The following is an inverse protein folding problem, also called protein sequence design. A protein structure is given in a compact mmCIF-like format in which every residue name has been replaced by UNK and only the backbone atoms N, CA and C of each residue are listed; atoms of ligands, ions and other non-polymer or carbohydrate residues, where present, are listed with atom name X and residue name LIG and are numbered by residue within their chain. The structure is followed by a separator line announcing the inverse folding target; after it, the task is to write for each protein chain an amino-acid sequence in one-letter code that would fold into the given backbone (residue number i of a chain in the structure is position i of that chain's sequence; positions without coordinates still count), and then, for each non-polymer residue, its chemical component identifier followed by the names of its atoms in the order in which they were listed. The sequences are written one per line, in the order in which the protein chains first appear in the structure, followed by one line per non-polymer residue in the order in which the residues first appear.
data_IF_195524142177
#
_entry.id   IF_195524142177
#
_cell.length_a   1.000
_cell.length_b   1.000
_cell.length_c   1.000
_cell.angle_alpha   90.00
_cell.angle_beta   90.00
_cell.angle_gamma   90.00
#
_symmetry.space_group_name_H-M   'P 1'
#
loop_
_entity.id
_entity.type
_entity.pdbx_description
1 polymer ?
#
# COMPACT_ATOMS: atom_id res chain seq x y z
N UNK A 1 52.62 -26.68 22.65
CA UNK A 1 52.57 -28.59 22.66
C UNK A 1 51.15 -28.69 22.12
N UNK A 2 51.31 -29.37 21.10
CA UNK A 2 50.75 -30.49 20.69
C UNK A 2 49.10 -29.66 20.66
N UNK A 3 48.64 -30.37 19.59
CA UNK A 3 48.72 -31.03 18.14
C UNK A 3 48.21 -32.59 18.64
N UNK A 4 46.71 -33.22 18.27
CA UNK A 4 46.40 -34.37 17.76
C UNK A 4 44.71 -34.28 17.17
N UNK A 5 44.51 -33.96 15.65
CA UNK A 5 44.83 -35.22 14.76
C UNK A 5 43.36 -36.51 14.76
N UNK A 6 42.45 -36.26 14.27
CA UNK A 6 42.09 -37.52 13.79
C UNK A 6 40.70 -37.36 12.65
N UNK A 7 40.32 -36.97 11.37
CA UNK A 7 40.02 -37.95 10.77
C UNK A 7 38.95 -38.85 10.50
N UNK A 8 38.11 -38.68 9.51
CA UNK A 8 37.50 -39.66 8.12
C UNK A 8 36.64 -40.80 8.58
N UNK A 9 35.15 -40.63 8.47
CA UNK A 9 34.95 -41.71 7.94
C UNK A 9 33.66 -41.18 6.97
N UNK A 10 34.16 -41.36 6.04
CA UNK A 10 32.66 -41.13 4.70
C UNK A 10 31.91 -42.26 4.13
N UNK A 11 30.98 -42.45 4.40
CA UNK A 11 30.19 -43.61 3.57
C UNK A 11 29.26 -43.16 2.35
N UNK A 12 29.26 -43.45 0.92
CA UNK A 12 28.68 -43.70 0.15
C UNK A 12 27.79 -44.40 -0.22
N UNK A 13 26.44 -44.31 -0.36
CA UNK A 13 25.33 -45.26 -0.73
C UNK A 13 24.83 -44.26 -2.51
N UNK A 14 25.60 -44.61 -3.16
CA UNK A 14 25.06 -44.69 -4.85
C UNK A 14 23.75 -45.56 -4.99
N UNK A 15 22.72 -45.10 -5.21
CA UNK A 15 21.42 -46.20 -6.23
C UNK A 15 20.59 -45.38 -6.78
N UNK A 16 20.20 -44.64 -7.97
CA UNK A 16 19.74 -45.32 -9.22
C UNK A 16 18.47 -45.61 -8.74
N UNK A 17 17.51 -44.96 -9.46
CA UNK A 17 16.72 -45.37 -10.40
C UNK A 17 16.15 -44.41 -11.68
N UNK A 18 16.51 -45.17 -12.93
CA UNK A 18 16.61 -44.70 -14.46
C UNK A 18 15.41 -44.95 -14.58
N UNK A 19 14.58 -43.93 -15.39
CA UNK A 19 13.13 -43.98 -16.26
C UNK A 19 13.17 -43.45 -17.31
N UNK A 20 13.54 -44.02 -18.03
CA UNK A 20 13.48 -44.25 -19.56
C UNK A 20 12.23 -43.98 -19.85
N UNK A 21 11.42 -43.66 -20.53
CA UNK A 21 10.55 -43.84 -21.58
C UNK A 21 8.86 -43.96 -21.43
N UNK A 22 8.32 -43.35 -22.38
CA UNK A 22 7.22 -43.52 -23.09
C UNK A 22 6.88 -42.11 -23.83
N UNK A 23 7.17 -41.92 -25.00
CA UNK A 23 6.27 -41.47 -26.15
C UNK A 23 5.30 -42.02 -26.18
N UNK A 24 3.96 -41.53 -26.31
CA UNK A 24 2.85 -41.48 -26.98
C UNK A 24 2.35 -40.52 -27.98
N UNK A 25 2.68 -41.01 -29.26
CA UNK A 25 1.88 -40.09 -30.35
C UNK A 25 0.87 -40.35 -30.30
N UNK A 26 -0.32 -40.00 -30.64
CA UNK A 26 -2.06 -40.35 -30.69
C UNK A 26 -2.25 -39.67 -32.03
N UNK A 27 -2.46 -39.43 -33.40
CA UNK A 27 -2.61 -38.88 -34.57
C UNK A 27 -4.18 -38.64 -34.55
N UNK A 28 -4.81 -37.58 -35.11
CA UNK A 28 -6.00 -37.18 -35.96
C UNK A 28 -6.23 -38.24 -36.76
N UNK A 29 -7.97 -38.60 -36.41
CA UNK A 29 -8.39 -38.72 -37.96
C UNK A 29 -9.89 -38.90 -37.51
N UNK A 30 -10.67 -38.12 -38.20
CA UNK A 30 -12.12 -37.66 -37.67
C UNK A 30 -13.00 -38.48 -38.20
N UNK A 31 -14.56 -38.54 -37.98
CA UNK A 31 -15.39 -38.62 -38.76
C UNK A 31 -17.08 -38.59 -38.22
N UNK A 32 -17.62 -38.13 -39.13
CA UNK A 32 -19.03 -37.75 -39.40
C UNK A 32 -20.12 -38.32 -39.20
N UNK A 33 -21.28 -37.88 -38.75
CA UNK A 33 -22.70 -38.14 -38.90
C UNK A 33 -22.85 -38.74 -37.40
N UNK A 34 -24.26 -38.07 -36.74
CA UNK A 34 -25.60 -38.15 -37.91
C UNK A 34 -26.27 -37.41 -36.81
N UNK A 35 -27.14 -36.41 -37.08
CA UNK A 35 -28.55 -35.72 -36.41
C UNK A 35 -29.64 -36.99 -35.74
N UNK A 36 -30.38 -36.36 -34.71
CA UNK A 36 -31.43 -36.82 -34.48
C UNK A 36 -32.61 -35.74 -33.62
N UNK A 37 -33.85 -35.20 -34.26
CA UNK A 37 -34.46 -33.94 -34.38
C UNK A 37 -35.26 -34.40 -32.72
N UNK A 38 -35.56 -33.55 -31.74
CA UNK A 38 -36.57 -33.55 -31.29
C UNK A 38 -37.45 -32.28 -30.96
N UNK A 39 -38.42 -32.41 -31.35
CA UNK A 39 -39.28 -31.09 -31.82
C UNK A 39 -40.01 -30.23 -30.41
N UNK A 40 -39.99 -29.16 -29.93
CA UNK A 40 -40.86 -28.04 -29.45
C UNK A 40 -41.47 -28.46 -27.90
N UNK A 41 -42.24 -27.64 -27.08
CA UNK A 41 -42.54 -26.15 -27.69
C UNK A 41 -42.12 -25.03 -26.80
N UNK A 42 -42.28 -23.86 -28.05
CA UNK A 42 -42.10 -22.41 -28.00
C UNK A 42 -43.23 -22.12 -26.20
N UNK A 43 -42.33 -20.96 -25.18
CA UNK A 43 -42.81 -20.59 -24.51
C UNK A 43 -42.28 -19.00 -24.88
N UNK A 44 -43.22 -18.33 -25.41
CA UNK A 44 -42.67 -16.83 -25.83
C UNK A 44 -43.14 -16.02 -24.43
N UNK A 45 -41.58 -15.24 -23.55
CA UNK A 45 -41.49 -14.84 -22.74
C UNK A 45 -41.11 -13.35 -23.25
N UNK A 46 -41.95 -12.43 -23.37
CA UNK A 46 -41.87 -10.82 -23.88
C UNK A 46 -40.33 -10.30 -23.09
N UNK A 47 -39.51 -9.82 -22.48
CA UNK A 47 -38.85 -9.32 -22.19
C UNK A 47 -38.16 -8.03 -22.70
N UNK A 48 -38.30 -6.68 -22.04
CA UNK A 48 -38.17 -5.69 -22.12
C UNK A 48 -36.24 -5.35 -22.75
N UNK A 49 -35.98 -5.17 -23.84
CA UNK A 49 -34.64 -4.71 -23.87
C UNK A 49 -33.88 -3.99 -23.09
N UNK A 50 -33.19 -3.78 -21.77
CA UNK A 50 -32.72 -3.11 -21.28
C UNK A 50 -31.17 -2.84 -21.63
N UNK A 51 -30.84 -1.50 -22.04
CA UNK A 51 -29.74 -1.80 -22.77
C UNK A 51 -28.35 -2.12 -21.45
N UNK A 52 -27.28 -2.85 -21.61
CA UNK A 52 -26.30 -2.88 -20.42
C UNK A 52 -25.43 -1.53 -20.60
N UNK A 53 -25.41 -0.72 -20.08
CA UNK A 53 -24.08 -0.20 -19.25
C UNK A 53 -23.10 -0.65 -19.07
N UNK A 54 -22.12 -1.13 -19.73
CA UNK A 54 -20.86 -1.57 -18.92
C UNK A 54 -20.39 -0.96 -17.88
N UNK A 55 -20.44 -1.30 -16.37
CA UNK A 55 -19.98 -1.01 -15.44
C UNK A 55 -18.72 -1.49 -14.57
N UNK A 56 -18.21 -0.40 -15.20
CA UNK A 56 -16.36 -0.25 -14.27
C UNK A 56 -16.82 -0.22 -12.40
N UNK A 57 -15.81 -1.49 -12.19
CA UNK A 57 -16.17 -1.68 -10.68
C UNK A 57 -16.41 -0.56 -9.78
N UNK A 58 -17.63 -0.98 -9.25
CA UNK A 58 -17.85 -0.06 -7.81
C UNK A 58 -17.84 -1.40 -7.51
N UNK A 59 -16.98 -1.49 -5.84
CA UNK A 59 -17.31 -2.09 -5.21
C UNK A 59 -18.57 -2.09 -4.46
N UNK A 60 -19.39 -3.20 -4.60
CA UNK A 60 -21.08 -3.21 -4.16
C UNK A 60 -21.31 -3.43 -2.18
N UNK A 61 -21.20 -2.04 -2.16
CA UNK A 61 -21.59 -1.82 -0.74
C UNK A 61 -22.91 -1.83 -0.65
N UNK A 62 -23.55 -3.13 -0.06
CA UNK A 62 -25.43 -3.08 -0.74
C UNK A 62 -25.80 -2.07 0.67
N UNK A 63 -26.41 -0.82 0.26
CA UNK A 63 -27.21 -0.15 1.15
C UNK A 63 -28.14 -0.55 1.25
N UNK A 64 -28.09 -1.39 2.58
CA UNK A 64 -28.67 -1.04 3.90
C UNK A 64 -29.35 0.50 4.64
N UNK A 65 -29.91 0.83 4.19
CA UNK A 65 -30.17 2.26 5.00
C UNK A 65 -29.87 1.67 6.64
N UNK A 66 -29.12 2.14 7.34
CA UNK A 66 -28.88 1.85 8.71
C UNK A 66 -29.56 3.21 9.28
N UNK A 67 -30.80 2.74 9.83
CA UNK A 67 -31.71 3.62 10.19
C UNK A 67 -31.10 4.82 11.32
N UNK A 68 -31.44 6.09 10.89
CA UNK A 68 -31.38 7.28 11.90
C UNK A 68 -29.86 7.96 11.70
N UNK A 69 -29.49 7.31 9.96
CA UNK A 69 -28.05 8.34 9.17
C UNK A 69 -28.49 9.73 8.91
N UNK A 70 -28.07 10.32 9.23
CA UNK A 70 -28.02 12.05 9.27
C UNK A 70 -27.20 12.73 8.29
N UNK A 71 -25.95 11.97 8.06
CA UNK A 71 -24.76 12.36 7.06
C UNK A 71 -23.94 11.36 6.55
N UNK A 72 -22.77 11.92 5.98
CA UNK A 72 -21.62 11.36 5.56
C UNK A 72 -20.30 11.40 5.80
N UNK A 73 -19.13 11.04 6.18
CA UNK A 73 -18.43 11.77 5.96
C UNK A 73 -17.93 12.22 4.36
N UNK A 74 -17.55 13.45 3.74
CA UNK A 74 -17.78 13.87 2.81
C UNK A 74 -15.44 13.32 2.51
N UNK A 75 -15.62 12.13 1.61
CA UNK A 75 -14.35 11.71 1.00
C UNK A 75 -14.34 11.69 -0.38
N UNK A 76 -12.69 12.53 -1.05
CA UNK A 76 -12.88 12.65 -2.44
C UNK A 76 -11.98 11.86 -2.92
N UNK A 77 -11.71 10.69 -2.06
CA UNK A 77 -10.43 10.08 -2.87
C UNK A 77 -10.24 8.11 -1.95
N UNK A 78 -10.45 8.32 -0.82
CA UNK A 78 -10.36 7.11 -0.07
C UNK A 78 -11.33 6.74 -0.74
N UNK A 79 -11.82 5.10 -0.52
CA UNK A 79 -12.23 4.15 -1.22
C UNK A 79 -12.60 3.13 0.03
N UNK A 80 -11.62 2.88 0.70
CA UNK A 80 -11.44 1.95 1.71
C UNK A 80 -12.10 1.59 2.83
N UNK A 81 -13.03 2.80 3.24
CA UNK A 81 -13.71 3.51 4.38
C UNK A 81 -14.15 4.04 4.04
N UNK A 82 -15.83 3.70 5.21
CA UNK A 82 -16.49 4.98 5.11
C UNK A 82 -17.29 5.62 6.43
N UNK A 83 -17.56 6.41 6.33
CA UNK A 83 -17.91 7.08 7.76
C UNK A 83 -19.81 7.54 7.65
N UNK A 84 -20.66 7.12 8.47
CA UNK A 84 -21.97 7.41 8.70
C UNK A 84 -22.58 7.89 9.72
N UNK A 85 -22.66 9.45 9.77
CA UNK A 85 -23.38 9.56 11.42
C UNK A 85 -24.66 9.70 11.64
N UNK A 86 -25.16 9.63 13.13
CA UNK A 86 -26.69 8.85 13.32
C UNK A 86 -27.03 10.00 14.71
N UNK A 87 -28.25 10.05 14.23
CA UNK A 87 -29.58 10.93 14.92
C UNK A 87 -28.87 11.33 15.93
N UNK A 88 -27.88 9.89 16.88
CA UNK A 88 -27.87 9.65 18.41
C UNK A 88 -26.68 10.31 18.85
N UNK A 89 -25.97 11.77 17.56
CA UNK A 89 -25.00 11.83 17.70
C UNK A 89 -23.36 10.76 17.70
N UNK A 90 -23.99 9.66 17.97
CA UNK A 90 -22.59 8.86 17.42
C UNK A 90 -22.18 8.62 15.74
N UNK A 91 -21.32 7.83 15.11
CA UNK A 91 -20.88 7.36 13.90
C UNK A 91 -20.95 6.38 14.14
N UNK A 92 -21.36 5.38 12.37
CA UNK A 92 -20.95 3.84 11.90
C UNK A 92 -19.46 4.07 11.11
N UNK A 93 -18.57 3.55 11.54
CA UNK A 93 -17.48 3.54 10.84
C UNK A 93 -17.61 2.36 10.43
N UNK A 94 -17.25 2.10 8.64
CA UNK A 94 -17.41 0.70 8.04
C UNK A 94 -15.45 0.81 7.53
N UNK A 95 -15.08 -0.50 7.81
CA UNK A 95 -13.72 -0.65 6.57
C UNK A 95 -13.88 -1.65 6.33
N UNK A 96 -13.77 -2.61 5.20
CA UNK A 96 -13.92 -3.27 4.46
C UNK A 96 -15.51 -4.25 5.07
N UNK A 97 -14.78 -5.36 5.70
CA UNK A 97 -16.22 -5.66 5.98
C UNK A 97 -16.75 -5.66 7.55
N UNK A 98 -15.38 -4.85 8.37
CA UNK A 98 -15.21 -4.44 10.05
C UNK A 98 -16.29 -3.29 10.07
N UNK A 99 -16.69 -3.12 11.03
CA UNK A 99 -18.02 -2.32 11.60
C UNK A 99 -17.82 -1.95 12.82
N UNK A 100 -17.50 -0.51 13.35
CA UNK A 100 -17.11 -0.34 14.22
C UNK A 100 -18.13 1.49 14.87
N UNK A 101 -18.64 1.09 16.16
CA UNK A 101 -19.93 2.49 16.25
C UNK A 101 -18.92 2.93 17.49
N UNK A 102 -18.50 4.48 16.84
CA UNK A 102 -18.04 5.68 17.09
C UNK A 102 -18.66 6.10 18.16
N UNK A 103 -18.01 6.69 19.40
CA UNK A 103 -19.06 7.21 20.29
C UNK A 103 -18.52 8.55 20.89
N UNK A 104 -18.87 10.01 20.59
CA UNK A 104 -17.83 11.01 21.11
C UNK A 104 -18.11 10.70 22.60
N UNK A 105 -17.08 11.36 23.08
CA UNK A 105 -16.66 11.72 25.01
C UNK A 105 -17.97 12.24 25.65
N UNK A 106 -18.76 12.93 25.44
CA UNK A 106 -20.22 13.30 26.06
C UNK A 106 -21.68 12.48 25.86
N UNK A 107 -21.60 11.40 24.55
CA UNK A 107 -22.49 10.78 24.35
C UNK A 107 -22.29 9.21 25.08
N UNK A 108 -23.38 8.26 25.73
CA UNK A 108 -23.61 7.30 26.14
C UNK A 108 -24.10 6.01 24.85
N UNK A 109 -23.15 5.29 24.87
CA UNK A 109 -23.04 4.15 24.28
C UNK A 109 -24.81 3.91 24.28
N UNK A 110 -25.29 3.26 22.80
CA UNK A 110 -26.36 2.96 22.90
C UNK A 110 -26.76 1.67 22.96
N UNK A 111 -27.92 1.05 24.18
CA UNK A 111 -28.21 -0.22 24.69
C UNK A 111 -28.10 -1.01 23.99
N UNK A 112 -27.76 -2.28 24.08
CA UNK A 112 -27.93 -3.70 22.97
C UNK A 112 -27.04 -3.21 21.58
N UNK A 113 -26.00 -2.38 21.43
CA UNK A 113 -24.86 -2.41 20.20
C UNK A 113 -24.18 -4.00 20.59
N UNK A 114 -24.21 -4.36 19.10
CA UNK A 114 -23.73 -5.41 19.23
C UNK A 114 -22.50 -5.61 18.17
N UNK A 115 -22.38 -3.94 17.96
CA UNK A 115 -20.93 -3.78 16.99
C UNK A 115 -19.72 -3.36 18.08
N UNK A 116 -18.71 -3.21 17.83
CA UNK A 116 -17.10 -3.10 18.90
C UNK A 116 -17.34 -1.46 18.43
N UNK A 117 -17.23 -0.98 19.72
CA UNK A 117 -17.37 0.12 20.33
C UNK A 117 -16.01 1.16 20.56
N UNK A 118 -15.83 1.74 19.41
CA UNK A 118 -14.77 3.07 19.68
C UNK A 118 -14.74 4.14 20.28
N UNK A 119 -14.43 4.81 21.46
CA UNK A 119 -14.72 5.76 22.03
C UNK A 119 -13.94 7.28 21.41
N UNK A 120 -14.34 8.21 21.70
CA UNK A 120 -13.31 9.06 20.97
C UNK A 120 -12.10 8.99 22.09
N UNK A 121 -10.82 9.33 21.38
CA UNK A 121 -9.69 9.53 22.08
C UNK A 121 -8.92 10.68 22.89
N UNK A 122 -8.63 10.61 23.90
CA UNK A 122 -7.49 11.32 23.75
C UNK A 122 -6.02 11.08 24.05
N UNK A 123 -5.59 9.97 23.99
CA UNK A 123 -4.61 9.34 23.87
C UNK A 123 -4.85 7.77 24.26
N UNK A 124 -3.92 6.69 24.52
CA UNK A 124 -3.75 5.24 24.81
C UNK A 124 -3.91 4.21 23.59
N UNK A 125 -3.63 4.97 22.59
CA UNK A 125 -3.74 4.26 20.79
C UNK A 125 -2.42 3.32 20.94
N UNK A 126 -2.31 2.19 20.55
CA UNK A 126 -1.54 1.32 20.12
C UNK A 126 -1.21 1.69 18.45
N UNK A 127 -0.21 1.92 18.40
CA UNK A 127 -0.24 2.04 16.51
C UNK A 127 0.55 1.03 16.06
N UNK A 128 0.52 -0.41 15.07
CA UNK A 128 1.44 -1.04 14.61
C UNK A 128 1.61 -0.63 13.17
N UNK A 129 0.35 -0.13 12.38
CA UNK A 129 0.87 0.54 11.27
C UNK A 129 1.90 1.80 10.93
N UNK A 130 3.01 1.57 10.36
CA UNK A 130 4.30 2.61 10.68
C UNK A 130 3.22 4.02 9.71
N UNK A 131 2.94 3.87 8.55
CA UNK A 131 2.53 4.63 7.65
C UNK A 131 1.63 5.83 7.69
N UNK A 132 0.86 4.93 9.36
CA UNK A 132 -0.47 6.04 9.50
C UNK A 132 0.09 6.62 10.85
N UNK A 133 1.16 7.20 11.24
CA UNK A 133 1.97 7.59 11.97
C UNK A 133 1.82 9.09 11.70
N UNK A 134 2.16 9.30 11.11
CA UNK A 134 2.24 10.72 9.82
C UNK A 134 0.82 11.48 9.98
N UNK A 135 -0.28 10.62 9.73
CA UNK A 135 -1.29 11.36 9.66
C UNK A 135 -1.65 11.97 11.02
N UNK A 136 -1.42 10.78 12.32
CA UNK A 136 -1.46 11.61 13.90
C UNK A 136 -0.24 12.89 13.91
N UNK A 137 0.34 12.83 13.48
CA UNK A 137 1.68 14.09 13.48
C UNK A 137 0.87 15.14 13.11
N UNK A 138 0.51 14.90 11.71
CA UNK A 138 0.14 16.07 10.86
C UNK A 138 -1.40 17.23 11.49
N UNK A 139 -1.77 16.14 12.05
CA UNK A 139 -3.05 16.54 12.69
C UNK A 139 -2.76 17.15 14.35
N UNK A 140 -1.78 17.28 14.86
CA UNK A 140 -1.11 17.56 15.74
C UNK A 140 -1.44 16.85 16.97
N UNK A 141 -1.53 15.41 16.99
CA UNK A 141 -2.13 13.93 18.05
C UNK A 141 -1.25 12.97 17.90
N UNK A 142 -0.03 13.73 17.79
CA UNK A 142 0.87 12.27 17.97
C UNK A 142 1.01 11.58 19.15
N UNK A 143 1.16 12.59 20.12
CA UNK A 143 1.10 12.30 21.65
C UNK A 143 -0.32 11.47 21.66
N UNK A 144 -1.21 11.21 21.15
CA UNK A 144 -2.32 10.03 21.48
C UNK A 144 -1.95 8.57 20.88
N UNK A 145 -0.67 8.49 20.28
CA UNK A 145 -0.24 6.99 20.18
C UNK A 145 1.12 6.94 21.33
N UNK A 146 0.99 6.02 22.03
CA UNK A 146 1.79 5.89 22.76
C UNK A 146 2.41 4.57 23.21
N UNK A 147 1.90 3.34 21.81
CA UNK A 147 2.31 2.21 22.17
C UNK A 147 2.69 2.27 20.62
N UNK A 148 3.93 1.35 20.08
CA UNK A 148 3.88 1.41 18.49
C UNK A 148 4.67 -0.34 18.51
N UNK A 149 4.60 -1.05 17.20
CA UNK A 149 5.48 -1.70 17.10
C UNK A 149 6.55 -1.91 16.04
N UNK A 150 7.16 -0.48 15.60
CA UNK A 150 8.29 0.08 15.30
C UNK A 150 9.40 0.34 16.52
N UNK A 151 10.52 -0.22 15.96
CA UNK A 151 11.46 0.26 17.25
C UNK A 151 12.03 1.30 16.70
N UNK A 152 13.14 2.53 17.73
CA UNK A 152 13.11 3.61 17.26
C UNK A 152 14.37 3.82 16.22
N UNK A 153 14.78 2.56 15.93
CA UNK A 153 16.21 2.71 14.88
C UNK A 153 15.70 2.68 13.62
N UNK A 154 14.16 2.00 12.87
CA UNK A 154 13.41 1.64 12.32
C UNK A 154 12.74 3.24 11.81
N UNK A 155 12.57 4.13 12.86
CA UNK A 155 11.70 5.37 12.51
C UNK A 155 12.91 5.88 11.89
N UNK A 156 12.33 6.67 10.16
CA UNK A 156 12.90 7.55 9.62
C UNK A 156 12.18 9.42 10.13
N UNK A 157 11.00 9.41 10.35
CA UNK A 157 10.20 10.90 10.80
C UNK A 157 11.06 10.96 12.33
N UNK A 158 11.85 12.37 12.23
CA UNK A 158 12.46 12.93 13.38
C UNK A 158 11.37 13.55 14.91
N UNK A 159 9.95 13.89 14.38
CA UNK A 159 9.34 13.82 15.38
C UNK A 159 8.69 12.73 16.48
N UNK A 160 8.79 11.34 15.86
CA UNK A 160 8.71 9.87 16.31
C UNK A 160 9.88 9.34 17.08
N UNK A 161 11.03 10.26 16.11
CA UNK A 161 12.35 9.40 17.14
C UNK A 161 12.10 10.23 18.11
N UNK A 162 12.13 11.38 18.06
CA UNK A 162 11.83 12.22 19.30
C UNK A 162 11.15 11.93 20.55
N UNK A 163 9.75 11.50 20.31
CA UNK A 163 8.52 10.72 20.82
C UNK A 163 9.12 9.63 21.72
N UNK A 164 9.95 8.81 20.96
CA UNK A 164 10.67 7.51 21.11
C UNK A 164 11.71 7.71 22.78
N UNK A 165 12.78 9.00 22.12
CA UNK A 165 13.33 9.14 23.14
C UNK A 165 13.22 9.51 24.26
N UNK A 166 12.20 10.30 24.11
CA UNK A 166 11.54 11.10 25.28
C UNK A 166 10.41 9.99 26.24
N UNK A 167 10.54 8.89 25.70
CA UNK A 167 9.63 8.06 26.57
C UNK A 167 8.45 8.06 26.10
N UNK A 168 7.56 9.35 25.72
CA UNK A 168 6.09 9.47 25.29
C UNK A 168 5.42 8.26 24.21
N UNK A 169 6.42 7.66 23.29
CA UNK A 169 6.15 6.47 22.46
C UNK A 169 6.95 5.18 22.56
N UNK A 170 6.36 3.99 23.42
CA UNK A 170 7.02 3.01 23.40
C UNK A 170 6.62 1.66 22.38
N UNK A 171 7.82 1.45 21.99
CA UNK A 171 7.99 -0.01 21.25
C UNK A 171 7.93 -1.27 22.48
N UNK A 172 6.49 -2.08 21.71
CA UNK A 172 5.57 -3.15 22.90
C UNK A 172 6.19 -4.47 22.03
N UNK A 173 7.08 -4.24 21.04
CA UNK A 173 6.88 -6.00 20.05
C UNK A 173 6.93 -5.57 18.86
N UNK A 174 6.54 -6.70 18.22
CA UNK A 174 6.29 -6.49 16.59
C UNK A 174 5.12 -6.96 16.71
N UNK A 175 4.17 -5.95 15.45
CA UNK A 175 2.61 -6.38 15.66
C UNK A 175 1.97 -8.06 15.30
N UNK A 176 3.11 -8.91 15.24
CA UNK A 176 2.56 -10.03 15.43
C UNK A 176 2.81 -10.96 16.78
N UNK A 177 3.63 -10.33 17.76
CA UNK A 177 4.15 -10.34 19.00
C UNK A 177 4.11 -9.29 20.13
N UNK A 178 3.21 -8.44 19.95
CA UNK A 178 2.53 -7.71 20.55
C UNK A 178 3.05 -7.79 22.15
N UNK A 179 3.55 -7.00 23.17
CA UNK A 179 3.64 -7.46 24.89
C UNK A 179 2.17 -7.05 25.30
N UNK A 180 1.33 -8.22 25.21
CA UNK A 180 0.12 -7.82 25.62
C UNK A 180 -0.03 -7.31 27.60
N UNK A 181 0.76 -7.49 28.43
CA UNK A 181 1.10 -7.28 29.35
C UNK A 181 1.02 -5.64 29.51
N UNK A 182 1.59 -5.03 28.65
CA UNK A 182 1.87 -3.84 28.26
C UNK A 182 0.74 -2.91 27.81
N UNK A 183 -0.26 -4.22 26.85
CA UNK A 183 -1.35 -3.42 26.23
C UNK A 183 -2.63 -3.21 27.48
N UNK A 184 -2.45 -4.19 28.49
CA UNK A 184 -3.50 -4.16 29.53
C UNK A 184 -2.86 -3.13 30.78
N UNK A 185 -1.93 -3.06 30.82
CA UNK A 185 -1.37 -2.03 32.22
C UNK A 185 -1.70 -0.78 31.69
N UNK A 186 -1.12 -0.52 30.77
CA UNK A 186 -1.49 1.10 30.16
C UNK A 186 -2.63 1.31 30.11
N UNK A 187 -3.59 0.74 29.55
CA UNK A 187 -5.28 1.01 29.69
C UNK A 187 -5.50 1.42 28.27
N UNK A 188 -4.61 0.28 27.23
CA UNK A 188 -4.63 0.57 25.31
C UNK A 188 -6.58 0.60 25.18
N UNK A 189 -6.88 1.44 24.97
CA UNK A 189 -8.11 1.67 24.31
C UNK A 189 -8.78 1.40 22.81
N UNK A 190 -7.29 2.03 22.35
CA UNK A 190 -7.65 0.99 20.86
C UNK A 190 -6.45 0.93 20.01
N UNK A 191 -6.31 -0.43 19.25
CA UNK A 191 -5.45 -1.02 18.29
C UNK A 191 -5.75 -0.23 17.31
N UNK A 192 -4.69 -0.43 16.29
CA UNK A 192 -4.70 0.17 15.21
C UNK A 192 -3.34 -0.94 14.23
N UNK A 193 -3.76 -1.82 13.46
CA UNK A 193 -3.08 -2.50 13.21
C UNK A 193 -2.85 -2.59 11.71
N UNK A 194 -1.87 -3.07 11.17
CA UNK A 194 -1.77 -3.14 9.41
C UNK A 194 -2.66 -4.89 9.19
N UNK A 195 -2.39 -4.41 7.62
CA UNK A 195 -2.64 -5.57 6.78
C UNK A 195 -2.56 -7.06 6.78
N UNK A 196 -0.70 -6.39 7.49
CA UNK A 196 -0.05 -8.05 7.82
C UNK A 196 -0.51 -9.00 8.72
N UNK A 197 -1.75 -8.10 9.74
CA UNK A 197 -2.21 -9.07 11.13
C UNK A 197 -3.25 -10.16 10.35
N UNK A 198 -3.56 -9.94 9.17
CA UNK A 198 -4.70 -11.01 8.33
C UNK A 198 -3.62 -12.66 8.31
N UNK A 199 -1.95 -12.15 8.36
CA UNK A 199 -0.85 -14.06 8.66
C UNK A 199 -1.26 -14.28 10.02
N UNK A 200 -1.39 -13.51 10.87
CA UNK A 200 -1.65 -13.72 12.59
C UNK A 200 -2.86 -13.47 13.16
N UNK A 201 -3.84 -14.12 12.76
CA UNK A 201 -5.20 -13.81 13.43
C UNK A 201 -5.77 -13.70 14.59
N UNK A 202 -4.74 -15.10 15.24
CA UNK A 202 -4.88 -15.16 16.81
C UNK A 202 -4.10 -13.99 17.27
N UNK A 203 -3.33 -13.04 16.94
CA UNK A 203 -2.96 -11.61 17.74
C UNK A 203 -4.12 -10.79 18.00
N UNK A 204 -5.18 -10.30 16.63
CA UNK A 204 -5.60 -9.79 16.39
C UNK A 204 -7.16 -10.21 17.78
N UNK A 205 -7.46 -11.52 17.97
CA UNK A 205 -7.95 -12.04 18.32
C UNK A 205 -7.60 -11.89 19.75
N UNK A 206 -6.57 -12.03 20.23
CA UNK A 206 -6.42 -11.89 21.21
C UNK A 206 -6.16 -10.58 22.09
N UNK A 207 -5.73 -9.34 21.47
CA UNK A 207 -5.88 -7.93 21.49
C UNK A 207 -7.72 -7.78 22.01
N UNK A 208 -7.98 -8.37 20.85
CA UNK A 208 -10.12 -8.09 20.96
C UNK A 208 -10.63 -8.68 22.41
N UNK A 209 -9.73 -9.86 22.90
CA UNK A 209 -10.09 -10.50 23.74
C UNK A 209 -9.89 -10.24 24.96
N UNK A 210 -9.15 -9.04 25.23
CA UNK A 210 -8.86 -8.07 26.09
C UNK A 210 -9.66 -6.54 26.34
N UNK A 211 -10.63 -6.35 25.15
CA UNK A 211 -11.70 -5.61 25.87
C UNK A 211 -10.99 -5.02 24.39
N UNK A 212 -10.15 -4.46 23.54
CA UNK A 212 -9.44 -3.39 23.25
C UNK A 212 -10.19 -3.90 21.71
N UNK A 213 -10.94 -2.46 20.91
CA UNK A 213 -11.31 -3.07 19.55
C UNK A 213 -9.92 -2.95 18.62
N UNK A 214 -10.18 -3.37 17.71
CA UNK A 214 -9.00 -3.28 16.99
C UNK A 214 -9.36 -2.90 15.45
N UNK A 215 -8.58 -1.46 14.73
CA UNK A 215 -8.86 -1.41 13.84
C UNK A 215 -7.77 -1.88 12.51
N UNK A 216 -8.22 -2.81 12.06
CA UNK A 216 -7.28 -2.62 10.81
C UNK A 216 -7.28 -1.99 9.45
N UNK A 217 -6.25 -1.20 9.31
CA UNK A 217 -6.02 -0.22 8.30
C UNK A 217 -5.44 -0.59 7.24
N UNK A 218 -6.35 0.07 6.48
CA UNK A 218 -6.48 -0.27 4.51
C UNK A 218 -5.66 0.32 3.92
N UNK A 219 -5.20 1.73 4.04
CA UNK A 219 -4.79 2.89 3.46
C UNK A 219 -3.50 2.49 2.58
N UNK A 220 -3.00 1.50 2.76
CA UNK A 220 -1.94 0.67 1.23
C UNK A 220 -2.86 -0.20 0.45
N UNK A 221 -4.09 0.00 0.82
CA UNK A 221 -4.83 -0.73 -0.74
C UNK A 221 -6.24 0.43 -1.28
N UNK A 222 -5.96 1.90 -1.25
CA UNK A 222 -6.25 2.89 -1.54
C UNK A 222 -5.64 3.09 -2.99
N UNK A 223 -6.36 3.01 -3.60
CA UNK A 223 -5.99 3.23 -5.73
C UNK A 223 -5.22 4.40 -5.84
N UNK A 224 -6.25 5.07 -5.19
CA UNK A 224 -6.00 6.87 -5.45
C UNK A 224 -4.48 6.99 -3.85
N UNK A 225 -3.39 7.61 -4.83
CA UNK A 225 -2.78 7.91 -3.39
C UNK A 225 -3.04 9.15 -2.21
N UNK A 226 -3.62 9.74 -2.85
CA UNK A 226 -4.24 11.15 -2.01
C UNK A 226 -5.33 10.33 -1.20
N UNK A 227 -6.06 9.45 -1.57
CA UNK A 227 -6.87 8.79 -0.77
C UNK A 227 -5.83 8.16 0.32
N UNK A 228 -4.88 7.75 0.37
CA UNK A 228 -3.61 6.94 2.06
C UNK A 228 -3.86 8.29 2.62
N UNK A 229 -3.93 9.44 2.43
CA UNK A 229 -3.65 10.59 3.26
C UNK A 229 -5.15 10.88 3.59
N UNK A 230 -6.05 10.69 3.20
CA UNK A 230 -7.59 11.21 3.70
C UNK A 230 -7.52 10.13 4.68
N UNK A 231 -7.36 9.32 4.99
CA UNK A 231 -7.57 8.65 6.17
C UNK A 231 -7.29 9.08 7.15
N UNK A 232 -6.60 9.96 7.09
CA UNK A 232 -6.09 11.34 8.65
C UNK A 232 -7.08 12.59 8.80
N UNK A 233 -8.77 12.06 8.04
CA UNK A 233 -10.33 12.33 8.38
C UNK A 233 -10.42 11.23 9.42
N UNK A 234 -10.65 10.14 9.32
CA UNK A 234 -10.80 8.94 9.85
C UNK A 234 -10.46 9.15 11.46
N UNK A 235 -9.13 9.86 11.48
CA UNK A 235 -8.18 9.59 12.44
C UNK A 235 -8.80 10.95 13.30
N UNK A 236 -8.77 11.98 12.70
CA UNK A 236 -9.52 13.21 12.96
C UNK A 236 -11.25 13.29 13.98
N UNK A 237 -11.87 12.10 13.09
CA UNK A 237 -12.91 11.61 13.88
C UNK A 237 -12.88 11.18 15.12
N UNK A 238 -12.22 10.20 14.77
CA UNK A 238 -11.72 9.00 16.40
C UNK A 238 -11.01 10.42 17.59
N UNK A 239 -10.46 11.13 16.92
CA UNK A 239 -9.59 11.63 18.49
C UNK A 239 -10.30 13.23 18.39
N UNK A 240 -11.64 13.71 17.78
CA UNK A 240 -12.43 14.50 18.42
C UNK A 240 -11.78 16.06 17.54
N UNK A 241 -11.28 15.78 16.56
CA UNK A 241 -10.14 17.34 15.62
C UNK A 241 -10.90 16.81 14.29
N UNK A 242 -11.78 16.68 13.75
CA UNK A 242 -12.42 16.45 12.22
C UNK A 242 -12.22 17.49 11.24
N UNK A 243 -12.19 18.83 11.70
CA UNK A 243 -12.49 20.10 11.16
C UNK A 243 -10.79 20.21 10.92
N UNK A 244 -9.62 19.83 12.17
CA UNK A 244 -8.15 20.16 11.74
C UNK A 244 -8.11 18.82 10.63
N UNK A 245 -8.43 17.83 10.64
CA UNK A 245 -8.24 16.89 9.65
C UNK A 245 -8.52 17.61 8.63
N UNK A 246 -9.58 17.85 8.19
CA UNK A 246 -9.83 18.32 7.20
C UNK A 246 -9.07 19.04 6.24
N UNK A 247 -9.38 20.12 7.19
CA UNK A 247 -8.09 21.63 6.91
C UNK A 247 -6.32 21.32 6.36
N UNK A 248 -6.20 19.99 7.36
CA UNK A 248 -4.99 19.46 7.00
C UNK A 248 -4.86 18.99 5.70
N UNK A 249 -5.98 18.38 5.34
CA UNK A 249 -5.72 17.56 3.83
C UNK A 249 -5.87 18.55 2.67
N UNK A 250 -6.77 19.56 3.13
CA UNK A 250 -7.00 20.47 1.86
C UNK A 250 -5.83 21.69 2.03
N UNK A 251 -5.02 21.82 2.68
CA UNK A 251 -3.51 22.29 2.94
C UNK A 251 -2.51 21.42 2.20
N UNK A 252 -2.63 20.46 2.34
CA UNK A 252 -1.38 19.37 1.88
C UNK A 252 -2.00 18.89 0.45
N UNK A 253 -2.97 18.83 -0.12
CA UNK A 253 -3.40 18.68 -1.55
C UNK A 253 -3.76 19.68 -1.74
N UNK A 254 -3.43 21.07 -1.72
CA UNK A 254 -3.69 22.47 -2.35
C UNK A 254 -2.59 22.43 -3.42
N UNK A 255 -1.16 21.69 -3.54
CA UNK A 255 -0.22 21.75 -4.24
C UNK A 255 -0.29 21.65 -5.74
N UNK A 256 -0.91 19.52 -5.18
CA UNK A 256 -1.92 18.92 -6.34
C UNK A 256 -2.73 19.20 -7.38
N UNK A 257 -3.67 20.38 -6.62
CA UNK A 257 -5.00 20.57 -7.77
C UNK A 257 -4.13 21.47 -8.14
N UNK A 258 -3.16 22.11 -8.62
CA UNK A 258 -2.41 23.31 -9.07
C UNK A 258 -1.50 22.62 -10.11
N UNK A 259 -1.50 21.54 -10.05
CA UNK A 259 0.10 20.90 -11.04
C UNK A 259 -0.35 21.03 -12.47
N UNK A 260 0.87 21.95 -13.49
CA UNK A 260 0.82 21.66 -14.46
C UNK A 260 1.36 20.67 -15.06
N UNK A 261 -0.04 19.63 -15.95
CA UNK A 261 0.18 18.24 -16.49
C UNK A 261 0.42 18.89 -17.99
N UNK A 262 1.53 18.04 -18.43
CA UNK A 262 1.57 18.24 -20.27
C UNK A 262 0.19 17.51 -21.00
N UNK A 263 0.59 18.80 -21.46
CA UNK A 263 -0.96 18.47 -22.81
C UNK A 263 -0.20 17.39 -24.24
N UNK A 264 -0.08 16.55 -23.61
CA UNK A 264 0.49 15.35 -24.92
C UNK A 264 -0.67 13.93 -24.14
N UNK A 265 -0.93 13.19 -25.82
CA UNK A 265 -1.40 11.93 -25.46
C UNK A 265 -0.43 11.35 -24.68
N UNK A 266 -1.05 10.49 -23.57
CA UNK A 266 -0.67 9.34 -22.95
C UNK A 266 0.60 8.28 -23.49
N UNK A 267 0.55 7.78 -24.60
CA UNK A 267 1.77 7.28 -25.54
C UNK A 267 2.67 7.82 -25.76
N UNK A 268 2.55 9.39 -25.77
CA UNK A 268 3.81 10.74 -25.91
C UNK A 268 4.56 10.71 -24.76
N UNK A 269 3.96 10.35 -23.22
CA UNK A 269 4.56 10.80 -22.08
C UNK A 269 5.53 10.46 -21.63
N UNK A 270 6.70 10.88 -20.97
CA UNK A 270 8.03 10.25 -20.64
C UNK A 270 7.43 9.12 -19.65
N UNK A 271 8.40 7.89 -19.83
CA UNK A 271 8.29 6.47 -19.07
C UNK A 271 9.15 7.01 -17.52
N UNK A 272 8.70 5.69 -16.70
CA UNK A 272 9.50 6.29 -15.75
C UNK A 272 8.87 4.93 -15.23
N UNK A 273 10.71 3.91 -14.44
CA UNK A 273 10.56 3.07 -14.34
C UNK A 273 10.91 2.96 -12.53
N UNK A 274 10.33 2.32 -11.24
CA UNK A 274 10.63 2.79 -10.10
C UNK A 274 10.86 1.26 -9.70
N UNK A 275 11.93 1.07 -9.06
CA UNK A 275 12.18 -0.25 -8.64
C UNK A 275 13.25 0.24 -7.60
N UNK A 276 14.00 -1.06 -6.76
CA UNK A 276 15.14 -1.30 -6.05
C UNK A 276 15.17 -2.40 -6.56
N UNK A 277 17.06 -2.78 -6.07
CA UNK A 277 17.89 -4.59 -6.65
C UNK A 277 17.69 -4.93 -5.26
N UNK A 278 17.65 -5.70 -4.77
CA UNK A 278 17.24 -7.29 -3.57
C UNK A 278 18.67 -7.50 -3.60
N UNK A 279 19.40 -7.98 -2.50
CA UNK A 279 20.76 -8.40 -1.98
C UNK A 279 20.65 -9.44 -2.89
N UNK A 280 19.72 -10.76 -3.58
CA UNK A 280 19.53 -11.67 -4.37
C UNK A 280 19.45 -11.35 -6.05
N UNK A 281 19.94 -10.07 -5.88
CA UNK A 281 19.97 -9.95 -7.66
C UNK A 281 19.01 -9.63 -8.43
N UNK A 282 17.48 -9.70 -7.84
CA UNK A 282 15.92 -9.36 -8.03
C UNK A 282 15.66 -8.04 -8.12
N UNK A 283 14.80 -7.90 -8.73
CA UNK A 283 14.55 -6.08 -9.31
C UNK A 283 12.98 -6.29 -8.62
N UNK A 284 12.89 -5.69 -7.20
CA UNK A 284 11.44 -4.79 -7.05
C UNK A 284 11.01 -4.16 -7.80
N UNK A 285 9.85 -4.47 -8.15
CA UNK A 285 9.06 -3.43 -9.18
C UNK A 285 7.61 -2.83 -8.56
N UNK A 286 6.90 -1.82 -8.50
CA UNK A 286 5.52 -1.93 -8.50
C UNK A 286 5.03 -2.83 -9.62
N UNK A 287 3.54 -2.81 -8.94
CA UNK A 287 2.59 -3.82 -10.30
C UNK A 287 1.99 -2.03 -11.01
N UNK A 288 1.02 -2.03 -11.43
CA UNK A 288 0.43 -1.18 -12.42
C UNK A 288 -0.92 -0.13 -11.60
N UNK A 289 -1.46 -1.23 -10.79
CA UNK A 289 -2.61 -0.71 -9.72
C UNK A 289 -1.95 0.10 -8.61
N UNK A 290 -0.55 -0.23 -8.24
CA UNK A 290 -0.25 0.41 -7.38
C UNK A 290 0.16 2.06 -6.72
N UNK A 291 -0.22 2.74 -5.93
CA UNK A 291 -0.28 3.89 -5.82
C UNK A 291 1.07 4.37 -6.26
N UNK A 292 2.25 4.25 -6.43
CA UNK A 292 3.46 4.79 -6.64
C UNK A 292 3.62 4.85 -8.33
N UNK A 293 2.87 3.47 -9.16
CA UNK A 293 2.49 3.82 -10.05
C UNK A 293 1.48 4.76 -10.82
N UNK A 294 0.61 5.06 -9.98
CA UNK A 294 -0.25 5.85 -10.04
C UNK A 294 -0.10 7.04 -9.90
N UNK A 295 1.18 7.63 -8.69
CA UNK A 295 1.35 8.94 -8.38
C UNK A 295 2.49 9.29 -10.25
N UNK A 296 2.87 8.41 -10.54
CA UNK A 296 4.07 9.00 -11.91
C UNK A 296 2.45 8.93 -13.19
N UNK A 297 1.62 8.53 -12.66
CA UNK A 297 0.49 8.69 -14.10
C UNK A 297 0.08 10.08 -13.63
N UNK A 298 -0.33 10.50 -12.35
CA UNK A 298 -0.99 11.39 -12.13
C UNK A 298 -0.18 13.25 -12.14
N UNK A 299 0.99 12.51 -11.88
CA UNK A 299 2.09 13.48 -12.47
C UNK A 299 2.53 13.90 -13.88
N UNK A 300 1.65 13.50 -14.89
CA UNK A 300 1.71 13.42 -16.06
C UNK A 300 3.00 12.39 -17.37
N UNK A 301 3.28 11.95 -15.76
CA UNK A 301 4.71 10.63 -16.70
C UNK A 301 3.77 9.40 -16.90
N UNK A 302 4.14 8.49 -17.01
CA UNK A 302 3.97 7.05 -17.92
C UNK A 302 4.45 5.63 -16.78
N UNK A 303 4.26 5.24 -16.50
CA UNK A 303 4.76 4.11 -15.49
C UNK A 303 5.07 3.22 -16.39
N UNK A 304 6.17 2.71 -16.84
CA UNK A 304 6.68 1.65 -17.76
C UNK A 304 6.18 0.03 -17.80
N UNK A 305 6.19 -0.39 -16.64
CA UNK A 305 5.17 -1.38 -16.38
C UNK A 305 3.75 -2.07 -16.72
N UNK A 306 3.26 -3.02 -17.87
CA UNK A 306 2.07 -2.94 -17.90
C UNK A 306 1.72 -4.46 -16.87
N UNK A 307 0.53 -4.71 -16.92
CA UNK A 307 0.29 -6.05 -15.95
C UNK A 307 0.37 -7.47 -17.12
N UNK A 308 0.59 -7.20 -18.59
CA UNK A 308 0.99 -8.36 -19.40
C UNK A 308 2.69 -8.34 -19.51
N UNK A 309 3.11 -7.43 -18.98
CA UNK A 309 4.91 -7.55 -19.09
C UNK A 309 4.81 -8.28 -17.08
N UNK A 310 4.39 -8.23 -16.44
CA UNK A 310 4.34 -8.29 -14.88
C UNK A 310 3.80 -9.82 -15.00
N UNK A 311 2.82 -10.58 -15.86
CA UNK A 311 2.23 -11.45 -15.99
C UNK A 311 0.65 -11.18 -14.99
N UNK A 312 0.83 -10.00 -14.51
CA UNK A 312 -0.59 -9.91 -13.80
C UNK A 312 -2.01 -9.02 -14.46
N UNK A 313 -2.84 -8.76 -13.37
CA UNK A 313 -3.74 -7.57 -13.80
C UNK A 313 -3.21 -6.74 -13.88
N UNK A 314 -4.03 -5.60 -14.74
CA UNK A 314 -3.36 -4.27 -14.33
C UNK A 314 -4.08 -3.53 -13.02
N UNK A 315 -5.13 -4.14 -12.41
CA UNK A 315 -5.21 -3.13 -11.42
C UNK A 315 -4.46 -3.94 -10.32
N UNK A 316 -3.67 -4.94 -10.51
CA UNK A 316 -3.27 -5.71 -9.26
C UNK A 316 -1.93 -4.67 -8.29
N UNK A 317 -2.16 -4.46 -7.15
CA UNK A 317 -1.87 -3.72 -6.49
C UNK A 317 -0.16 -4.59 -5.30
N UNK A 318 0.56 -2.89 -5.06
CA UNK A 318 1.84 -3.97 -4.07
C UNK A 318 3.05 -4.19 -5.35
N UNK A 319 3.80 -4.34 -4.55
CA UNK A 319 4.90 -4.56 -5.61
C UNK A 319 5.24 -6.79 -6.15
N UNK A 320 6.31 -6.71 -6.82
CA UNK A 320 7.24 -8.23 -7.19
C UNK A 320 8.35 -8.53 -7.27
N UNK A 321 8.70 -9.28 -7.03
CA UNK A 321 10.31 -9.38 -7.78
C UNK A 321 10.76 -10.03 -8.92
N UNK A 322 11.01 -9.27 -10.17
CA UNK A 322 11.17 -9.97 -11.29
C UNK A 322 12.74 -10.16 -11.49
N UNK A 323 13.30 -11.51 -12.12
CA UNK A 323 14.36 -11.47 -12.89
C UNK A 323 15.16 -10.02 -13.41
N UNK A 324 16.51 -9.62 -13.57
CA UNK A 324 16.97 -8.52 -14.21
C UNK A 324 17.05 -8.67 -15.09
N UNK A 325 17.07 -9.49 -16.12
CA UNK A 325 16.74 -9.73 -17.62
C UNK A 325 15.40 -9.72 -17.99
N UNK A 326 14.58 -9.62 -17.43
CA UNK A 326 13.01 -9.00 -17.43
C UNK A 326 13.20 -7.80 -17.64
N UNK A 327 13.56 -7.05 -16.20
CA UNK A 327 13.61 -5.75 -15.84
C UNK A 327 14.42 -4.92 -16.95
N UNK A 328 15.14 -5.50 -17.02
CA UNK A 328 16.22 -4.95 -19.04
C UNK A 328 15.37 -4.83 -20.10
N UNK A 329 14.59 -6.15 -20.44
CA UNK A 329 13.74 -6.03 -21.04
C UNK A 329 13.02 -5.02 -21.55
N UNK A 330 12.00 -4.74 -19.97
CA UNK A 330 11.09 -3.76 -19.95
C UNK A 330 11.53 -2.46 -20.01
N UNK A 331 12.59 -2.07 -19.11
CA UNK A 331 12.43 -0.73 -18.71
C UNK A 331 14.19 -0.13 -19.20
N UNK A 332 14.89 -0.71 -20.43
CA UNK A 332 16.21 -0.18 -20.64
C UNK A 332 15.77 0.98 -21.51
N UNK A 333 14.53 1.32 -21.84
CA UNK A 333 14.33 2.44 -22.86
C UNK A 333 13.21 3.60 -22.50
N UNK A 334 13.25 3.20 -20.75
CA UNK A 334 12.81 4.18 -19.41
C UNK A 334 13.32 5.48 -19.91
N UNK A 335 12.56 6.53 -19.57
CA UNK A 335 13.34 7.71 -19.81
C UNK A 335 13.88 8.23 -18.31
N UNK A 336 13.26 7.68 -17.40
CA UNK A 336 13.69 8.26 -16.10
C UNK A 336 13.85 6.70 -15.22
N UNK A 337 14.51 6.70 -14.39
CA UNK A 337 14.72 5.55 -13.80
C UNK A 337 14.64 6.13 -12.08
N UNK A 338 14.05 5.42 -11.28
CA UNK A 338 13.90 5.90 -9.88
C UNK A 338 14.02 4.61 -9.02
N UNK A 339 15.11 5.14 -8.16
CA UNK A 339 15.51 3.93 -7.12
C UNK A 339 14.96 4.27 -5.86
N UNK A 340 14.31 2.59 -5.63
CA UNK A 340 13.75 3.28 -4.04
C UNK A 340 14.50 2.79 -3.11
N UNK A 341 14.69 3.68 -2.32
CA UNK A 341 15.60 3.51 -1.00
C UNK A 341 15.24 2.90 0.24
N UNK A 342 13.94 2.67 0.46
CA UNK A 342 13.31 2.61 1.10
C UNK A 342 13.69 0.95 2.14
N UNK A 343 14.33 -0.09 1.09
CA UNK A 343 14.40 -1.04 1.26
C UNK A 343 15.95 -1.22 1.53
N UNK A 344 16.50 -0.89 0.36
CA UNK A 344 18.55 -1.49 -0.04
C UNK A 344 19.10 -0.51 0.38
N UNK A 345 18.64 1.17 1.28
CA UNK A 345 19.59 1.96 1.55
C UNK A 345 19.65 3.02 0.38
N UNK A 346 19.52 4.26 0.63
CA UNK A 346 20.05 5.37 -0.55
C UNK A 346 21.03 5.27 -1.24
N UNK A 347 21.18 5.47 -2.43
CA UNK A 347 22.41 5.72 -3.07
C UNK A 347 22.43 7.02 -3.99
N UNK A 348 23.44 7.10 -3.75
CA UNK A 348 24.25 9.15 -4.02
C UNK A 348 24.96 9.54 -5.46
N UNK A 349 25.58 7.77 -6.31
CA UNK A 349 25.74 8.50 -7.46
C UNK A 349 26.03 7.04 -8.35
N UNK A 350 25.63 7.27 -9.57
CA UNK A 350 25.27 6.14 -10.67
C UNK A 350 26.56 4.75 -10.36
N UNK A 351 27.76 5.46 -9.92
CA UNK A 351 28.81 4.19 -9.63
C UNK A 351 27.93 3.10 -8.29
N UNK A 352 27.37 3.57 -7.55
CA UNK A 352 26.79 2.68 -6.70
C UNK A 352 25.90 1.77 -7.17
N UNK A 353 24.53 2.73 -8.24
CA UNK A 353 23.64 1.65 -8.82
C UNK A 353 24.50 0.53 -10.16
N UNK A 354 25.90 0.94 -10.40
CA UNK A 354 26.61 0.12 -11.12
C UNK A 354 27.20 -0.98 -10.69
N UNK A 355 27.39 -0.80 -8.97
CA UNK A 355 27.50 -1.60 -8.24
C UNK A 355 26.55 -2.84 -7.92
N UNK A 356 25.10 -2.24 -8.02
CA UNK A 356 24.08 -3.37 -7.92
C UNK A 356 23.89 -4.20 -9.32
N UNK A 357 24.44 -3.83 -10.47
CA UNK A 357 24.27 -4.62 -11.63
C UNK A 357 24.84 -3.62 -12.49
N UNK A 358 26.43 -4.27 -13.06
CA UNK A 358 26.75 -3.72 -14.28
C UNK A 358 25.67 -2.86 -15.34
N UNK A 359 24.80 -4.27 -16.00
CA UNK A 359 23.76 -3.53 -16.80
C UNK A 359 22.88 -2.63 -16.68
N UNK A 360 23.30 -1.64 -15.84
CA UNK A 360 22.34 -0.58 -15.67
C UNK A 360 23.05 0.87 -16.40
N UNK A 361 23.99 0.62 -16.71
CA UNK A 361 24.96 0.93 -17.78
C UNK A 361 24.58 1.36 -19.24
N UNK A 362 23.68 0.42 -19.72
CA UNK A 362 23.27 0.09 -20.94
C UNK A 362 21.66 0.78 -20.85
N UNK A 363 21.17 0.91 -20.25
CA UNK A 363 19.76 1.97 -20.00
C UNK A 363 19.89 3.49 -20.46
N UNK A 364 18.94 3.70 -20.81
CA UNK A 364 18.28 5.24 -21.66
C UNK A 364 18.92 6.56 -20.59
N UNK A 365 17.98 6.11 -19.32
CA UNK A 365 18.26 6.74 -18.24
C UNK A 365 19.51 7.61 -17.62
N UNK A 366 20.08 6.21 -17.47
CA UNK A 366 21.39 6.11 -17.06
C UNK A 366 22.17 7.03 -18.17
N UNK A 367 22.25 6.52 -19.56
CA UNK A 367 23.02 7.38 -20.36
C UNK A 367 22.66 8.86 -20.81
N UNK A 368 21.30 9.20 -20.15
CA UNK A 368 20.93 10.82 -20.31
C UNK A 368 21.09 11.42 -19.10
N UNK A 369 21.75 10.69 -17.96
CA UNK A 369 21.85 11.81 -16.53
C UNK A 369 20.62 12.05 -15.94
N UNK A 370 19.58 10.36 -16.36
CA UNK A 370 17.99 11.05 -15.73
C UNK A 370 17.30 9.72 -14.86
N UNK A 371 18.83 9.76 -13.52
CA UNK A 371 18.16 8.46 -12.82
C UNK A 371 18.69 9.53 -11.52
N UNK A 372 16.93 9.05 -10.24
CA UNK A 372 16.56 9.75 -9.27
C UNK A 372 16.66 8.53 -8.34
N UNK A 373 17.18 9.10 -6.88
CA UNK A 373 16.78 7.92 -5.79
C UNK A 373 15.70 8.69 -4.93
N UNK A 374 14.90 7.81 -4.15
CA UNK A 374 13.85 8.24 -3.05
C UNK A 374 14.73 8.57 -2.01
N UNK A 375 13.97 9.56 -1.23
CA UNK A 375 14.78 9.88 0.11
C UNK A 375 14.07 8.41 1.19
N UNK A 376 14.31 8.26 2.25
CA UNK A 376 14.29 6.96 2.71
C UNK A 376 12.75 7.18 3.67
N UNK A 377 12.18 8.46 4.15
CA UNK A 377 11.07 8.61 5.00
C UNK A 377 10.08 8.32 3.77
N UNK A 378 9.94 8.29 2.59
CA UNK A 378 8.62 8.14 1.47
C UNK A 378 7.74 7.34 1.93
N UNK A 379 7.64 6.02 2.50
CA UNK A 379 6.58 5.53 2.54
C UNK A 379 5.97 5.57 4.42
N UNK A 380 6.85 6.18 5.07
CA UNK A 380 6.18 6.67 6.72
C UNK A 380 5.68 7.54 6.47
N UNK A 381 6.05 8.32 5.34
CA UNK A 381 5.31 9.45 5.51
C UNK A 381 4.29 9.91 4.43
N UNK A 382 3.18 9.36 5.01
CA UNK A 382 1.60 9.26 4.37
C UNK A 382 1.28 10.51 3.71
N UNK A 383 1.70 11.21 4.28
CA UNK A 383 0.95 13.25 4.00
C UNK A 383 1.87 14.00 2.67
N UNK A 384 2.92 13.32 2.57
CA UNK A 384 4.17 13.80 1.77
C UNK A 384 3.11 13.12 -0.02
N UNK A 385 2.66 12.52 -0.01
CA UNK A 385 2.09 11.76 -1.14
C UNK A 385 1.90 12.95 -2.22
N UNK A 386 0.86 14.03 -2.11
CA UNK A 386 0.87 15.23 -3.07
C UNK A 386 2.52 15.90 -3.32
N UNK A 387 3.09 15.87 -2.23
CA UNK A 387 4.64 16.54 -2.98
C UNK A 387 5.57 15.78 -3.61
N UNK A 388 5.34 13.92 -3.46
CA UNK A 388 5.78 13.04 -4.27
C UNK A 388 5.53 13.49 -5.71
N UNK A 389 4.10 13.58 -5.93
CA UNK A 389 3.71 13.76 -6.91
C UNK A 389 3.89 15.17 -7.51
N UNK A 390 4.28 16.03 -6.69
CA UNK A 390 4.87 17.49 -7.45
C UNK A 390 6.43 17.23 -7.68
N UNK A 391 7.40 16.32 -7.46
CA UNK A 391 8.44 16.55 -7.73
C UNK A 391 8.60 15.68 -8.87
N UNK A 392 7.95 14.43 -9.12
CA UNK A 392 8.12 13.49 -10.01
C UNK A 392 6.93 14.96 -11.29
N UNK A 393 6.13 15.58 -11.12
CA UNK A 393 5.12 16.22 -11.94
C UNK A 393 6.97 17.46 -12.93
N UNK A 394 7.49 18.36 -11.79
CA UNK A 394 8.58 18.66 -11.93
C UNK A 394 9.94 18.13 -12.76
N UNK A 395 9.92 16.84 -12.80
CA UNK A 395 11.15 16.06 -13.83
C UNK A 395 9.99 15.97 -15.00
N UNK A 396 9.07 15.47 -15.19
CA UNK A 396 8.29 14.73 -16.31
C UNK A 396 7.66 16.69 -17.58
N UNK A 397 7.78 17.50 -16.51
CA UNK A 397 7.91 18.59 -17.05
C UNK A 397 8.88 19.60 -17.55
N UNK A 398 10.16 19.19 -17.00
CA UNK A 398 11.32 19.59 -17.47
C UNK A 398 12.12 20.63 -15.99
N UNK A 399 10.79 21.29 -15.44
CA UNK A 399 10.84 21.85 -14.08
C UNK A 399 12.31 21.49 -12.99
N UNK A 400 12.16 20.14 -12.72
CA UNK A 400 13.81 19.79 -12.24
C UNK A 400 15.16 19.94 -12.88
N UNK A 401 15.19 20.08 -13.91
CA UNK A 401 16.73 20.71 -15.01
C UNK A 401 17.28 21.56 -13.96
N UNK A 402 18.47 21.44 -13.44
CA UNK A 402 19.45 21.89 -12.69
C UNK A 402 19.27 21.66 -11.46
N UNK A 403 18.00 21.22 -10.83
CA UNK A 403 17.55 20.72 -9.23
C UNK A 403 18.38 19.25 -9.23
N UNK A 404 19.49 19.00 -8.09
CA UNK A 404 20.19 17.98 -7.21
C UNK A 404 19.35 17.59 -6.46
N UNK A 405 17.92 17.80 -5.49
CA UNK A 405 17.37 17.58 -4.82
C UNK A 405 15.71 18.73 -4.96
N UNK A 406 14.83 17.75 -4.83
CA UNK A 406 13.55 17.88 -4.27
C UNK A 406 12.95 17.37 -2.82
N UNK A 407 11.80 17.45 -3.04
CA UNK A 407 10.93 16.83 -1.74
C UNK A 407 11.57 15.77 -1.31
N UNK A 408 11.61 14.57 -1.99
CA UNK A 408 11.40 13.21 -2.21
C UNK A 408 12.18 12.39 -2.97
N UNK A 409 12.77 13.21 -3.70
CA UNK A 409 13.76 12.60 -5.01
C UNK A 409 14.95 13.66 -5.22
N UNK A 410 16.11 12.65 -4.85
CA UNK A 410 17.92 13.65 -5.49
C UNK A 410 17.89 12.93 -6.85
N UNK A 411 18.53 13.99 -7.10
CA UNK A 411 19.48 13.17 -9.05
C UNK A 411 20.90 12.38 -8.68
N UNK A 412 20.90 11.13 -9.11
CA UNK A 412 22.19 10.44 -8.84
C UNK A 412 23.10 11.08 -9.95
N UNK A 413 24.64 11.33 -9.82
CA UNK A 413 25.07 10.77 -11.22
C UNK A 413 26.54 9.84 -10.80
#
# INVERSE_FOLDING_TARGET
MRSVYISNIGIRLSRIFDFRGIKKKMNCRGSKQLALFFILPVMIIISSACTAKSDTGQSNFQNGSVPGVTGHMELEYADQFSVDYLESGCALITIDSDQFLFVPEKCPVPEGSTIPVIREQSGDIYLASSSVIDLFDAIGSLDAVFMTSTDTESWMLPNVKEAMNAGRLTFIGKYNAPDYEALTESGCTLAIENTMITHSPAVKEQIESLGIPVIVERSSYEQHPLGRMEWMKLYGLILGKEDEAVRCFEEKTAGFHSLDLPDVPENERLTAAFFSVTANGYVNVRKPGDYISKMIDLAGGRYIFTGADLGVEDNALSTMNIQMETFYECAKDADILIYNSTIEGKLESISQLLEKSPVFADFRAVKNDNVWCTEQNLFQQTTGAADMITDLNSIFTGNADGKEQLTYLHRIH
#
